data_IF_384096875525
#
_entry.id   IF_384096875525
#
_cell.length_a   1.000
_cell.length_b   1.000
_cell.length_c   1.000
_cell.angle_alpha   90.00
_cell.angle_beta   90.00
_cell.angle_gamma   90.00
#
_symmetry.space_group_name_H-M   'P 1'
#
loop_
_entity.id
_entity.type
_entity.pdbx_description
1 polymer ?
#
# COMPACT_ATOMS: atom_id res chain seq x y z
N UNK A 1 26.00 -42.14 -22.82
CA UNK A 1 24.67 -42.25 -21.60
C UNK A 1 25.30 -42.64 -20.08
N UNK A 2 24.96 -42.32 -19.15
CA UNK A 2 24.71 -42.20 -17.70
C UNK A 2 23.61 -42.20 -16.92
N UNK A 3 23.20 -43.18 -16.45
CA UNK A 3 21.79 -43.08 -15.50
C UNK A 3 21.65 -42.15 -14.36
N UNK A 4 20.25 -41.32 -14.97
CA UNK A 4 19.58 -40.51 -13.56
C UNK A 4 19.00 -41.56 -13.21
N UNK A 5 19.32 -42.07 -11.56
CA UNK A 5 18.33 -42.79 -10.74
C UNK A 5 19.46 -41.88 -9.17
N UNK A 6 19.03 -41.04 -8.45
CA UNK A 6 19.70 -40.64 -7.06
C UNK A 6 18.64 -39.38 -6.57
N UNK A 7 17.48 -39.77 -6.85
CA UNK A 7 16.90 -38.38 -6.55
C UNK A 7 15.78 -39.18 -4.40
N UNK A 8 15.96 -39.91 -4.12
CA UNK A 8 15.03 -40.37 -3.08
C UNK A 8 15.03 -40.34 -2.04
N UNK A 9 16.43 -40.15 -1.52
CA UNK A 9 16.29 -39.47 0.40
C UNK A 9 16.72 -37.99 -0.18
N UNK A 10 17.63 -37.10 -0.71
CA UNK A 10 17.68 -36.14 0.02
C UNK A 10 16.69 -35.02 -0.38
N UNK A 11 16.24 -35.40 -1.86
CA UNK A 11 14.68 -34.84 -2.09
C UNK A 11 13.67 -34.89 -0.85
N UNK A 12 13.18 -36.10 -0.43
CA UNK A 12 12.29 -36.55 0.28
C UNK A 12 12.81 -35.73 1.70
N UNK A 13 14.14 -35.59 2.04
CA UNK A 13 14.32 -35.13 3.02
C UNK A 13 13.94 -33.52 3.06
N UNK A 14 14.39 -32.64 1.78
CA UNK A 14 14.28 -31.45 1.70
C UNK A 14 12.11 -31.66 1.99
N UNK A 15 11.66 -32.10 1.51
CA UNK A 15 10.34 -31.67 1.53
C UNK A 15 9.60 -32.23 2.48
N UNK A 16 9.95 -32.97 3.29
CA UNK A 16 9.74 -33.52 4.56
C UNK A 16 10.20 -31.86 5.55
N UNK A 17 11.24 -31.05 5.24
CA UNK A 17 11.54 -29.86 5.75
C UNK A 17 10.64 -28.81 5.62
N UNK A 18 10.22 -28.64 4.18
CA UNK A 18 9.50 -27.54 3.60
C UNK A 18 8.23 -27.85 4.04
N UNK A 19 7.52 -29.40 4.36
CA UNK A 19 6.00 -29.78 4.21
C UNK A 19 5.35 -28.68 5.69
N UNK A 20 5.96 -28.42 7.04
CA UNK A 20 5.22 -28.02 8.15
C UNK A 20 4.89 -26.45 7.49
N UNK A 21 5.78 -26.09 6.79
CA UNK A 21 5.58 -24.66 6.15
C UNK A 21 4.42 -24.53 5.56
N UNK A 22 4.57 -25.82 4.53
CA UNK A 22 3.73 -26.11 3.67
C UNK A 22 2.00 -26.02 4.59
N UNK A 23 1.88 -26.74 4.79
CA UNK A 23 0.78 -27.29 5.74
C UNK A 23 0.41 -25.99 6.02
N UNK A 24 1.35 -25.34 7.09
CA UNK A 24 0.65 -24.35 7.80
C UNK A 24 -0.03 -23.00 6.60
N UNK A 25 1.09 -22.92 5.59
CA UNK A 25 0.57 -21.25 4.53
C UNK A 25 -0.89 -22.51 3.51
N UNK A 26 -1.50 -23.77 3.41
CA UNK A 26 -2.36 -23.97 3.31
C UNK A 26 -3.31 -24.12 3.77
N UNK A 27 -3.30 -24.19 5.25
CA UNK A 27 -4.79 -24.18 5.85
C UNK A 27 -4.82 -23.14 6.63
N UNK A 28 -3.59 -22.15 6.81
CA UNK A 28 -4.28 -21.17 7.41
C UNK A 28 -4.33 -19.65 6.31
N UNK A 29 -3.52 -19.67 4.93
CA UNK A 29 -3.81 -18.65 4.18
C UNK A 29 -4.68 -19.24 2.87
N UNK A 30 -4.53 -20.70 2.44
CA UNK A 30 -5.27 -20.69 1.29
C UNK A 30 -6.41 -21.57 1.18
N UNK A 31 -6.82 -22.15 2.24
CA UNK A 31 -8.08 -22.61 3.17
C UNK A 31 -9.19 -21.24 3.01
N UNK A 32 -8.72 -20.42 4.22
CA UNK A 32 -9.45 -19.32 4.47
C UNK A 32 -9.61 -17.96 2.98
N UNK A 33 -8.97 -18.01 2.32
CA UNK A 33 -8.76 -17.34 0.92
C UNK A 33 -9.88 -17.90 0.15
N UNK A 34 -9.40 -19.47 -0.34
CA UNK A 34 -10.42 -19.84 -0.61
C UNK A 34 -11.84 -19.96 -1.12
N UNK A 35 -12.10 -20.22 0.63
CA UNK A 35 -13.34 -20.23 1.42
C UNK A 35 -14.00 -18.78 0.95
N UNK A 36 -13.41 -18.02 1.32
CA UNK A 36 -13.98 -17.11 1.36
C UNK A 36 -14.14 -16.55 -0.55
N UNK A 37 -13.54 -16.72 -1.39
CA UNK A 37 -14.13 -16.56 -2.77
C UNK A 37 -15.30 -17.80 -2.94
N UNK A 38 -15.28 -18.83 -2.26
CA UNK A 38 -16.58 -19.39 -2.12
C UNK A 38 -17.75 -19.34 -2.20
N UNK A 39 -17.56 -18.21 -0.50
CA UNK A 39 -18.56 -17.77 0.39
C UNK A 39 -18.93 -16.48 -0.60
N UNK A 40 -18.38 -16.12 -1.53
CA UNK A 40 -18.95 -14.49 -2.37
C UNK A 40 -19.79 -15.18 -3.12
N UNK A 41 -19.90 -16.35 -3.84
CA UNK A 41 -20.89 -16.98 -4.39
C UNK A 41 -22.23 -17.34 -3.75
N UNK A 42 -22.17 -17.05 -2.51
CA UNK A 42 -23.51 -17.91 -1.90
C UNK A 42 -24.34 -16.19 -0.94
N UNK A 43 -25.61 -16.47 -0.80
CA UNK A 43 -26.24 -15.27 0.49
C UNK A 43 -25.42 -15.81 1.76
N UNK A 44 -24.78 -16.36 2.45
CA UNK A 44 -24.62 -16.40 3.25
C UNK A 44 -24.53 -15.31 4.02
N UNK A 45 -25.18 -15.48 5.48
CA UNK A 45 -25.43 -14.63 6.26
C UNK A 45 -24.81 -15.32 7.88
N UNK A 46 -24.34 -14.39 8.83
CA UNK A 46 -23.97 -14.98 10.19
C UNK A 46 -25.51 -15.98 10.84
N UNK A 47 -25.24 -17.58 11.25
CA UNK A 47 -26.06 -18.27 11.37
C UNK A 47 -26.76 -18.83 10.83
N UNK A 48 -26.69 -18.59 9.08
CA UNK A 48 -27.05 -19.44 8.13
C UNK A 48 -25.65 -20.18 7.12
N UNK A 49 -25.69 -21.03 6.73
CA UNK A 49 -24.70 -21.41 6.00
C UNK A 49 -25.02 -20.95 4.48
N UNK A 50 -26.15 -20.41 4.24
CA UNK A 50 -26.43 -19.95 2.60
C UNK A 50 -26.71 -20.51 1.77
N UNK A 51 -27.41 -20.40 0.54
CA UNK A 51 -27.46 -21.43 -0.78
C UNK A 51 -26.11 -20.56 -1.98
N UNK A 52 -25.87 -21.66 -2.77
CA UNK A 52 -25.36 -20.77 -3.87
C UNK A 52 -26.68 -19.73 -4.93
N UNK A 53 -25.93 -18.65 -5.14
CA UNK A 53 -26.11 -17.62 -5.94
C UNK A 53 -26.23 -17.24 -6.89
N UNK A 54 -24.68 -18.04 -7.50
CA UNK A 54 -23.80 -17.65 -8.22
C UNK A 54 -23.36 -16.29 -8.24
N UNK A 55 -23.60 -15.20 -9.34
CA UNK A 55 -22.74 -13.87 -9.74
C UNK A 55 -24.08 -13.00 -8.97
N UNK A 56 -25.07 -12.87 -8.34
CA UNK A 56 -25.87 -12.16 -7.09
C UNK A 56 -25.53 -11.09 -6.92
N UNK A 57 -24.69 -11.49 -6.10
CA UNK A 57 -23.65 -10.33 -4.71
C UNK A 57 -23.01 -9.71 -5.64
N UNK A 58 -22.17 -9.81 -7.13
CA UNK A 58 -20.92 -9.13 -8.17
C UNK A 58 -22.12 -8.03 -8.58
N UNK A 59 -23.55 -8.72 -9.06
CA UNK A 59 -24.22 -7.93 -10.18
C UNK A 59 -24.99 -6.50 -9.07
N UNK A 60 -25.64 -7.60 -7.87
CA UNK A 60 -26.06 -6.48 -6.76
C UNK A 60 -24.94 -5.07 -7.03
N UNK A 61 -23.93 -5.42 -6.16
CA UNK A 61 -22.40 -4.64 -6.20
C UNK A 61 -22.47 -3.51 -6.89
N UNK A 62 -22.35 -4.37 -8.24
CA UNK A 62 -21.95 -3.52 -9.20
C UNK A 62 -23.12 -1.96 -9.37
N UNK A 63 -24.36 -2.42 -8.96
CA UNK A 63 -25.18 -1.17 -9.02
C UNK A 63 -25.54 -0.22 -7.80
N UNK A 64 -24.29 -0.68 -6.57
CA UNK A 64 -24.15 -0.08 -5.75
C UNK A 64 -23.12 1.11 -5.76
N UNK A 65 -23.82 2.39 -5.49
CA UNK A 65 -23.07 3.45 -5.69
C UNK A 65 -22.08 3.74 -4.55
N UNK A 66 -22.57 3.47 -3.21
CA UNK A 66 -21.25 3.19 -2.13
C UNK A 66 -20.04 2.40 -2.59
N UNK A 67 -20.13 0.98 -3.50
CA UNK A 67 -19.24 0.17 -3.93
C UNK A 67 -18.24 0.88 -5.33
N UNK A 68 -19.29 1.43 -5.74
CA UNK A 68 -18.71 2.19 -6.75
C UNK A 68 -17.47 3.20 -6.46
N UNK A 69 -18.04 4.31 -5.59
CA UNK A 69 -17.37 4.87 -4.73
C UNK A 69 -15.72 4.21 -3.88
N UNK A 70 -15.86 3.11 -3.26
CA UNK A 70 -14.97 2.29 -2.91
C UNK A 70 -14.22 1.91 -3.65
N UNK A 71 -14.35 1.80 -5.26
CA UNK A 71 -13.25 1.19 -6.40
C UNK A 71 -12.42 2.69 -6.27
N UNK A 72 -13.13 3.73 -6.86
CA UNK A 72 -12.52 5.25 -6.84
C UNK A 72 -11.24 5.87 -6.08
N UNK A 73 -12.19 5.71 -5.10
CA UNK A 73 -11.58 5.76 -3.67
C UNK A 73 -10.32 5.16 -3.09
N UNK A 74 -10.46 4.10 -3.41
CA UNK A 74 -9.24 2.43 -3.53
C UNK A 74 -7.99 2.85 -4.51
N UNK A 75 -8.50 3.70 -5.62
CA UNK A 75 -7.93 4.06 -6.83
C UNK A 75 -6.82 5.07 -6.70
N UNK A 76 -7.62 6.23 -5.90
CA UNK A 76 -7.35 7.62 -5.62
C UNK A 76 -6.52 7.19 -4.32
N UNK A 77 -6.58 6.58 -3.53
CA UNK A 77 -5.74 6.23 -2.48
C UNK A 77 -4.44 5.79 -2.76
N UNK A 78 -4.60 4.54 -3.29
CA UNK A 78 -3.05 3.79 -4.06
C UNK A 78 -2.09 4.82 -4.98
N UNK A 79 -3.15 5.58 -6.09
CA UNK A 79 -1.93 6.12 -7.18
C UNK A 79 -1.54 7.52 -6.08
N UNK A 80 -2.36 8.15 -5.63
CA UNK A 80 -1.81 9.79 -5.01
C UNK A 80 -0.92 9.64 -3.45
N UNK A 81 -1.32 8.71 -3.33
CA UNK A 81 -0.53 8.09 -1.73
C UNK A 81 0.96 7.49 -2.42
N UNK A 82 0.87 6.52 -3.14
CA UNK A 82 2.28 6.07 -4.01
C UNK A 82 3.19 6.99 -4.42
N UNK A 83 2.27 7.66 -5.52
CA UNK A 83 3.27 8.61 -6.49
C UNK A 83 3.70 10.04 -5.26
N UNK A 84 2.58 10.22 -4.07
CA UNK A 84 3.29 11.33 -3.31
C UNK A 84 4.46 10.52 -2.50
N UNK A 85 4.42 9.48 -1.83
CA UNK A 85 5.33 8.49 -1.06
C UNK A 85 6.69 8.25 -1.98
N UNK A 86 6.79 8.07 -3.37
CA UNK A 86 7.55 8.10 -4.28
C UNK A 86 8.36 9.52 -4.10
N UNK A 87 8.10 9.98 -5.15
CA UNK A 87 8.79 11.35 -4.83
C UNK A 87 9.14 12.20 -3.42
N UNK A 88 8.58 12.28 -2.86
CA UNK A 88 9.02 12.22 -1.05
C UNK A 88 10.32 11.24 -0.84
N UNK A 89 10.24 10.18 -0.96
CA UNK A 89 11.06 9.04 -0.50
C UNK A 89 12.63 9.22 -1.08
N UNK A 90 12.44 9.56 -2.74
CA UNK A 90 13.39 9.47 -3.84
C UNK A 90 14.19 10.84 -3.15
N UNK A 91 12.79 12.21 -3.12
CA UNK A 91 13.66 13.24 -2.64
C UNK A 91 14.82 13.06 -1.50
N UNK A 92 14.53 12.99 -0.50
CA UNK A 92 14.79 12.80 0.49
C UNK A 92 15.72 12.16 0.73
N UNK A 93 15.91 10.58 -0.60
CA UNK A 93 17.36 9.64 -0.60
C UNK A 93 18.19 10.26 -1.03
N UNK A 94 17.94 10.89 -2.09
CA UNK A 94 18.73 11.47 -2.60
C UNK A 94 20.06 13.16 -1.94
N UNK A 95 18.93 13.70 -1.17
CA UNK A 95 19.11 14.57 -0.39
C UNK A 95 20.22 13.96 0.68
N UNK A 96 19.69 12.61 1.64
CA UNK A 96 20.58 11.98 2.39
C UNK A 96 21.47 10.95 2.01
N UNK A 97 21.93 10.77 0.48
CA UNK A 97 23.12 10.31 -0.42
C UNK A 97 23.97 11.07 -0.48
N UNK A 98 23.63 12.84 -0.13
CA UNK A 98 24.82 13.61 -0.37
C UNK A 98 25.83 13.30 0.80
N UNK A 99 26.59 13.86 1.15
CA UNK A 99 27.53 13.45 2.59
C UNK A 99 27.32 15.16 3.12
N UNK A 100 26.04 15.04 3.86
CA UNK A 100 25.67 15.57 5.03
C UNK A 100 25.89 15.18 5.98
N UNK A 101 26.59 16.50 6.98
CA UNK A 101 26.76 16.36 8.61
C UNK A 101 25.50 16.05 9.11
N UNK A 102 25.60 14.83 10.70
CA UNK A 102 24.62 14.48 11.23
C UNK A 102 23.67 13.15 10.38
N UNK A 103 24.03 12.90 9.15
CA UNK A 103 23.37 11.92 8.59
C UNK A 103 22.47 10.39 9.44
N UNK A 104 22.93 10.12 10.22
CA UNK A 104 22.56 9.40 10.87
C UNK A 104 21.37 9.54 11.55
N UNK A 105 21.54 10.71 12.48
CA UNK A 105 20.06 11.75 13.26
C UNK A 105 19.16 11.91 12.25
N UNK A 106 19.72 12.28 11.58
CA UNK A 106 18.29 12.50 10.13
C UNK A 106 17.93 11.68 9.97
N UNK A 107 17.88 10.19 9.63
CA UNK A 107 17.62 9.14 9.04
C UNK A 107 17.23 8.35 10.16
N UNK A 108 17.27 8.69 11.29
CA UNK A 108 16.36 8.06 13.00
C UNK A 108 15.09 8.81 12.73
N UNK A 109 15.50 9.98 12.51
CA UNK A 109 14.02 11.24 12.60
C UNK A 109 13.24 10.32 11.62
N UNK A 110 13.38 10.44 10.54
CA UNK A 110 12.77 10.15 9.25
C UNK A 110 12.17 9.25 9.29
N UNK A 111 12.50 7.69 10.23
CA UNK A 111 12.12 6.65 10.01
C UNK A 111 11.03 6.60 11.41
N UNK A 112 11.12 7.40 12.20
CA UNK A 112 10.12 7.45 13.17
C UNK A 112 8.68 6.91 12.54
N UNK A 113 8.15 7.76 11.79
CA UNK A 113 6.84 7.51 12.06
C UNK A 113 6.44 5.70 11.24
N UNK A 114 7.10 5.66 10.66
CA UNK A 114 7.16 3.96 10.58
C UNK A 114 7.53 3.16 11.22
N UNK A 115 8.27 3.63 12.60
CA UNK A 115 8.41 2.76 13.75
C UNK A 115 7.19 3.21 14.62
N UNK A 116 6.18 3.59 14.45
CA UNK A 116 5.38 3.90 15.17
C UNK A 116 4.10 2.34 14.54
N UNK A 117 3.49 1.99 15.32
CA UNK A 117 1.84 1.49 15.52
C UNK A 117 1.31 1.94 14.48
N UNK A 118 0.98 1.33 13.57
CA UNK A 118 -0.40 1.85 12.53
C UNK A 118 -1.76 2.66 12.66
N UNK A 119 -1.89 1.99 13.89
CA UNK A 119 -3.09 2.64 15.26
C UNK A 119 -2.90 3.32 15.82
N UNK A 120 -1.60 3.80 16.46
CA UNK A 120 -1.35 4.91 17.49
C UNK A 120 -1.05 6.19 16.48
N UNK A 121 -0.46 6.01 15.39
CA UNK A 121 -0.05 7.03 14.37
C UNK A 121 -1.46 7.35 13.54
N UNK A 122 -2.41 6.84 13.29
CA UNK A 122 -3.65 7.32 12.37
C UNK A 122 -4.91 7.85 13.95
N UNK A 123 -4.50 7.27 15.07
CA UNK A 123 -5.06 7.87 16.11
C UNK A 123 -4.75 9.62 16.83
N UNK A 124 -3.47 9.64 16.54
CA UNK A 124 -2.69 10.81 17.14
C UNK A 124 -2.84 11.62 15.46
N UNK A 125 -2.80 11.24 14.26
CA UNK A 125 -3.50 12.39 13.13
C UNK A 125 -5.30 12.82 13.23
N UNK A 126 -6.09 11.40 13.95
CA UNK A 126 -7.04 11.89 13.69
C UNK A 126 -7.66 13.22 15.08
N UNK A 127 -6.29 13.73 16.50
CA UNK A 127 -6.71 13.63 16.95
C UNK A 127 -5.76 15.58 16.42
N UNK A 128 -5.08 15.56 15.73
CA UNK A 128 -4.42 16.63 15.04
C UNK A 128 -5.63 17.19 14.01
N UNK A 129 -6.60 16.36 13.52
CA UNK A 129 -7.20 16.94 12.81
C UNK A 129 -8.89 17.18 13.51
N UNK A 130 -8.76 16.90 14.79
CA UNK A 130 -10.13 17.52 15.17
C UNK A 130 -10.47 19.05 15.10
N UNK A 131 -11.66 19.91 14.49
CA UNK A 131 -12.04 21.03 14.11
C UNK A 131 -12.03 21.90 15.73
N UNK A 132 -12.05 21.13 16.62
CA UNK A 132 -11.56 21.97 17.82
C UNK A 132 -10.82 21.39 18.72
N UNK A 133 -9.61 22.59 18.86
CA UNK A 133 -8.80 21.77 19.72
C UNK A 133 -7.50 21.00 18.70
N UNK A 134 -7.55 20.77 17.95
CA UNK A 134 -6.95 20.29 16.91
C UNK A 134 -5.59 20.85 16.30
N UNK A 135 -4.20 20.37 16.77
CA UNK A 135 -2.82 21.30 16.19
C UNK A 135 -2.71 21.25 15.21
N UNK A 136 -3.59 20.88 14.15
CA UNK A 136 -3.09 22.14 12.50
C UNK A 136 -4.48 23.14 12.63
N UNK A 137 -5.34 22.62 13.10
CA UNK A 137 -6.30 24.27 13.41
C UNK A 137 -5.72 25.26 14.14
N UNK A 138 -5.16 24.82 15.41
CA UNK A 138 -4.53 25.70 16.18
C UNK A 138 -2.99 26.41 15.25
N UNK A 139 -2.38 25.77 14.77
CA UNK A 139 -1.18 26.38 13.83
C UNK A 139 -1.63 26.98 13.05
N UNK A 140 -2.70 26.89 12.31
CA UNK A 140 -3.06 27.74 11.26
C UNK A 140 -4.05 28.94 11.47
N UNK A 141 -4.21 28.79 12.61
CA UNK A 141 -5.23 30.33 13.01
C UNK A 141 -3.92 31.43 13.88
N UNK A 142 -3.07 30.11 14.39
CA UNK A 142 -1.76 30.88 14.94
C UNK A 142 -0.97 31.66 14.31
N UNK A 143 -0.61 30.98 12.93
CA UNK A 143 0.40 31.75 11.64
C UNK A 143 -1.09 32.60 10.94
N UNK A 144 -1.99 33.03 11.10
CA UNK A 144 -2.70 33.69 10.40
C UNK A 144 -2.82 33.38 9.04
N UNK A 145 -2.42 32.05 8.87
CA UNK A 145 -2.76 31.49 7.52
C UNK A 145 -4.24 30.95 6.80
N UNK A 146 -5.16 30.24 7.74
CA UNK A 146 -6.05 30.32 7.96
C UNK A 146 -7.14 30.86 9.61
N UNK A 147 -8.16 31.77 9.19
CA UNK A 147 -8.70 32.03 10.74
C UNK A 147 -10.13 31.22 10.85
N UNK A 148 -10.41 30.63 10.10
CA UNK A 148 -11.16 29.49 9.65
C UNK A 148 -11.27 27.92 10.56
N UNK A 149 -12.28 27.33 11.07
CA UNK A 149 -12.31 26.28 11.84
C UNK A 149 -12.20 25.44 10.54
N UNK A 150 -11.32 24.18 10.04
CA UNK A 150 -11.78 23.35 8.87
C UNK A 150 -11.66 22.16 9.90
N UNK A 151 -13.16 21.53 9.16
CA UNK A 151 -13.49 20.00 9.70
C UNK A 151 -12.83 19.11 8.56
N UNK A 152 -11.52 18.62 8.84
CA UNK A 152 -10.63 17.75 8.26
C UNK A 152 -11.20 16.40 7.68
N UNK A 153 -12.05 16.19 8.59
CA UNK A 153 -12.55 14.55 8.74
C UNK A 153 -14.00 15.11 8.03
N UNK A 154 -14.44 15.32 8.32
CA UNK A 154 -16.52 16.22 8.18
C UNK A 154 -16.61 16.20 6.77
N UNK A 155 -15.51 16.92 5.94
CA UNK A 155 -16.16 17.88 4.86
C UNK A 155 -15.45 16.46 3.61
N UNK A 156 -16.44 16.57 2.73
CA UNK A 156 -15.88 15.53 1.46
C UNK A 156 -14.82 15.86 1.03
N UNK A 157 -14.81 17.54 0.76
CA UNK A 157 -13.12 17.85 -0.35
C UNK A 157 -12.19 17.60 0.98
N UNK A 158 -12.09 17.53 2.03
CA UNK A 158 -10.71 17.08 2.71
C UNK A 158 -10.85 16.25 3.84
N UNK A 159 -11.48 15.16 3.16
CA UNK A 159 -11.52 14.01 4.46
C UNK A 159 -10.70 13.00 3.69
N UNK A 160 -10.44 12.53 2.16
CA UNK A 160 -10.20 12.25 1.81
C UNK A 160 -8.26 12.49 1.41
N UNK A 161 -7.97 13.87 1.20
CA UNK A 161 -6.77 14.50 0.82
C UNK A 161 -5.69 14.24 2.71
N UNK A 162 -6.73 14.22 3.81
CA UNK A 162 -6.32 14.28 4.66
C UNK A 162 -6.04 12.47 5.12
N UNK A 163 -6.94 11.86 5.00
CA UNK A 163 -6.15 10.14 5.22
C UNK A 163 -5.37 9.78 4.27
N UNK A 164 -4.98 10.89 2.82
CA UNK A 164 -3.63 10.35 2.22
C UNK A 164 -2.77 11.14 2.64
N UNK A 165 -2.56 12.43 3.28
CA UNK A 165 -1.48 13.06 3.48
C UNK A 165 -0.90 11.95 5.06
N UNK A 166 -1.72 11.22 6.15
CA UNK A 166 -1.16 10.73 7.23
C UNK A 166 -0.81 9.00 6.73
N UNK A 167 -1.33 8.43 5.64
CA UNK A 167 -1.00 7.58 5.51
C UNK A 167 0.58 7.97 4.60
N UNK A 168 0.60 8.96 3.46
CA UNK A 168 1.94 9.22 3.36
C UNK A 168 3.24 9.21 4.23
N UNK A 169 2.17 10.34 5.44
CA UNK A 169 3.62 10.46 6.74
C UNK A 169 4.06 9.55 7.20
N UNK A 170 2.90 8.47 6.94
CA UNK A 170 3.50 7.06 7.85
C UNK A 170 4.14 6.32 7.07
N UNK A 171 3.99 6.16 5.87
CA UNK A 171 4.81 5.27 4.58
C UNK A 171 6.05 5.43 4.12
N UNK A 172 6.21 6.53 3.96
CA UNK A 172 7.23 7.53 3.30
C UNK A 172 8.59 6.88 3.71
N UNK A 173 8.58 6.49 4.79
CA UNK A 173 9.93 6.51 5.58
C UNK A 173 10.60 4.71 4.97
N UNK A 174 9.79 4.00 4.52
CA UNK A 174 9.51 2.77 3.53
C UNK A 174 10.61 2.87 2.02
N UNK A 175 9.78 4.04 1.52
CA UNK A 175 10.29 4.11 0.52
C UNK A 175 11.76 4.92 0.50
N UNK A 176 11.96 6.00 1.66
CA UNK A 176 13.24 6.78 1.42
C UNK A 176 14.40 5.54 1.64
N UNK A 177 13.64 4.51 2.71
CA UNK A 177 14.94 3.55 2.91
C UNK A 177 15.52 2.81 1.99
N UNK A 178 14.57 2.29 1.17
CA UNK A 178 14.65 1.22 -0.01
C UNK A 178 15.14 2.13 -1.18
N UNK A 179 14.58 3.13 -1.72
CA UNK A 179 15.50 4.14 -2.40
C UNK A 179 16.95 4.46 -2.15
N UNK A 180 17.51 5.14 -0.33
CA UNK A 180 18.62 5.22 0.20
C UNK A 180 19.74 3.83 -0.10
N UNK A 181 19.04 2.49 0.45
CA UNK A 181 19.83 1.41 0.03
C UNK A 181 20.14 1.33 -1.70
N UNK A 182 19.04 1.41 -2.64
CA UNK A 182 19.40 1.04 -3.56
C UNK A 182 19.94 2.48 -4.54
N UNK A 183 20.20 3.27 -4.66
CA UNK A 183 20.91 4.75 -4.66
C UNK A 183 22.86 4.66 -4.58
N UNK A 184 23.13 3.64 -3.02
CA UNK A 184 24.08 3.28 -2.22
C UNK A 184 24.84 1.95 -3.27
N UNK A 185 23.84 1.56 -3.52
CA UNK A 185 24.38 0.23 -4.44
C UNK A 185 24.69 0.51 -5.87
N UNK A 186 24.59 1.72 -6.61
CA UNK A 186 24.69 2.10 -7.54
C UNK A 186 26.41 2.29 -7.83
N UNK A 187 27.08 1.83 -8.60
CA UNK A 187 28.60 2.11 -8.78
C UNK A 187 29.00 3.69 -9.10
N UNK A 188 30.00 4.38 -8.51
CA UNK A 188 30.59 5.61 -8.49
C UNK A 188 31.01 5.60 -9.83
N UNK A 189 31.63 4.57 -10.76
CA UNK A 189 31.75 4.55 -12.07
C UNK A 189 31.29 5.44 -12.84
N UNK A 190 29.94 5.26 -12.93
CA UNK A 190 29.07 5.24 -13.89
C UNK A 190 28.58 6.87 -13.64
N UNK A 191 28.71 7.05 -13.14
CA UNK A 191 28.65 8.67 -12.54
C UNK A 191 29.97 9.44 -13.03
N UNK A 192 30.93 9.20 -12.69
CA UNK A 192 32.13 9.53 -13.06
C UNK A 192 32.33 9.74 -14.58
N UNK A 193 32.02 8.26 -15.59
CA UNK A 193 31.97 8.39 -16.67
C UNK A 193 31.13 9.45 -17.64
N UNK A 194 29.99 9.52 -16.92
CA UNK A 194 28.72 10.34 -17.55
C UNK A 194 29.42 11.81 -17.27
N UNK A 195 29.95 12.38 -15.94
CA UNK A 195 30.56 13.60 -16.06
C UNK A 195 31.59 14.14 -16.93
N UNK A 196 32.64 12.76 -17.40
CA UNK A 196 33.28 13.03 -17.75
C UNK A 196 33.05 13.31 -19.32
N UNK A 197 31.61 12.49 -20.13
CA UNK A 197 31.07 12.51 -21.22
C UNK A 197 30.45 14.27 -21.35
N UNK A 198 30.33 14.78 -20.09
CA UNK A 198 29.77 16.77 -20.20
C UNK A 198 27.89 16.41 -19.35
N UNK A 199 28.28 15.22 -19.35
CA UNK A 199 26.47 14.98 -18.69
C UNK A 199 26.21 16.08 -16.91
N UNK A 200 25.29 17.07 -17.34
CA UNK A 200 24.65 17.36 -16.57
C UNK A 200 24.17 16.30 -15.48
N UNK A 201 23.93 17.37 -13.82
CA UNK A 201 23.28 16.50 -12.66
C UNK A 201 22.22 16.10 -13.35
N UNK A 202 21.32 16.80 -13.92
CA UNK A 202 19.57 16.43 -14.56
C UNK A 202 20.04 15.23 -15.66
N UNK A 203 20.75 14.88 -15.96
CA UNK A 203 20.73 13.98 -17.18
C UNK A 203 21.56 12.93 -16.79
N UNK A 204 22.11 12.87 -15.88
CA UNK A 204 22.82 11.88 -14.78
C UNK A 204 21.73 11.73 -14.07
N UNK A 205 20.45 11.93 -13.57
CA UNK A 205 19.75 11.73 -12.63
C UNK A 205 18.67 10.43 -13.97
N UNK A 206 18.31 11.09 -14.60
CA UNK A 206 17.36 10.61 -15.26
C UNK A 206 18.20 9.41 -16.63
N UNK A 207 19.78 9.49 -16.67
CA UNK A 207 20.37 8.21 -17.15
C UNK A 207 21.22 7.22 -17.03
N UNK A 208 21.70 7.83 -15.58
CA UNK A 208 22.41 6.70 -14.20
C UNK A 208 21.30 6.79 -13.31
N UNK A 209 21.12 7.25 -12.64
CA UNK A 209 20.08 7.16 -11.26
C UNK A 209 19.32 6.31 -10.91
N UNK A 210 17.84 6.91 -11.85
CA UNK A 210 16.60 6.49 -12.29
C UNK A 210 17.00 4.99 -13.05
N UNK A 211 17.75 4.56 -13.79
CA UNK A 211 17.91 3.30 -14.10
C UNK A 211 18.20 2.72 -13.18
N UNK A 212 19.41 3.15 -12.53
CA UNK A 212 20.47 2.49 -11.38
C UNK A 212 19.54 1.58 -10.28
N UNK A 213 18.27 2.45 -10.10
CA UNK A 213 17.68 2.05 -9.08
C UNK A 213 16.06 1.56 -9.25
N UNK A 214 16.02 1.38 -11.03
CA UNK A 214 14.62 1.19 -11.44
C UNK A 214 13.93 -0.06 -10.89
N UNK A 215 14.60 -1.09 -10.76
CA UNK A 215 13.89 -2.36 -10.22
C UNK A 215 13.30 -2.32 -8.63
N UNK A 216 14.40 -1.57 -7.96
CA UNK A 216 13.60 -1.26 -6.29
C UNK A 216 12.35 -0.01 -6.21
N UNK A 217 12.34 0.84 -7.35
CA UNK A 217 11.29 1.73 -7.90
C UNK A 217 10.06 0.45 -7.96
N UNK A 218 9.85 -0.17 -8.91
CA UNK A 218 9.07 -1.33 -9.36
C UNK A 218 8.44 -2.18 -8.15
N UNK A 219 9.78 -2.32 -7.49
CA UNK A 219 9.43 -3.75 -6.40
C UNK A 219 8.87 -2.43 -5.08
N UNK A 220 9.44 -1.44 -4.86
CA UNK A 220 8.98 -0.47 -3.35
C UNK A 220 7.56 -0.34 -4.31
N UNK A 221 6.91 -0.07 -5.53
CA UNK A 221 5.63 0.44 -5.81
C UNK A 221 4.68 -0.27 -5.60
N UNK A 222 5.20 -1.94 -5.84
CA UNK A 222 4.14 -3.09 -6.05
C UNK A 222 3.63 -3.21 -4.31
N UNK A 223 4.82 -3.24 -3.80
CA UNK A 223 5.02 -3.59 -2.03
C UNK A 223 3.58 -2.55 -1.88
N UNK A 224 3.88 -1.25 -1.98
CA UNK A 224 3.62 -0.36 -1.43
C UNK A 224 2.12 0.03 -1.61
N UNK A 225 1.77 -0.46 -3.03
CA UNK A 225 0.23 -0.53 -3.38
C UNK A 225 -0.22 -0.96 -2.87
N UNK A 226 0.27 -2.77 -2.73
CA UNK A 226 -1.15 -4.01 -2.35
C UNK A 226 -0.87 -3.66 -0.64
N UNK A 227 -0.26 -3.06 -0.01
CA UNK A 227 -0.57 -2.61 1.32
C UNK A 227 -1.39 -1.45 1.49
N UNK A 228 -1.17 -0.54 0.47
CA UNK A 228 -2.10 0.53 0.41
C UNK A 228 -3.43 0.64 0.03
N UNK A 229 -4.11 -0.10 -0.72
CA UNK A 229 -5.10 -0.99 -1.55
C UNK A 229 -5.77 -1.47 -0.30
N UNK A 230 -5.32 -2.75 0.61
CA UNK A 230 -5.29 -3.06 1.83
C UNK A 230 -5.83 -2.33 3.20
N UNK A 231 -4.80 -1.20 3.06
CA UNK A 231 -5.42 0.11 4.18
C UNK A 231 -6.98 -0.39 4.31
N UNK A 232 -6.66 -1.29 5.70
CA UNK A 232 -8.10 -0.62 6.69
C UNK A 232 -8.04 0.48 7.45
N UNK A 233 -6.75 0.68 8.79
CA UNK A 233 -6.38 1.12 9.52
C UNK A 233 -6.58 2.62 8.90
N UNK A 234 -5.99 3.11 7.90
CA UNK A 234 -5.81 4.33 7.59
C UNK A 234 -7.01 5.17 7.40
N UNK A 235 -8.28 4.43 6.83
CA UNK A 235 -9.74 5.13 6.89
C UNK A 235 -10.67 4.66 7.90
N UNK A 236 -10.37 3.47 8.29
CA UNK A 236 -11.25 3.05 9.70
C UNK A 236 -10.89 4.31 10.82
N UNK A 237 -9.89 4.09 10.88
CA UNK A 237 -9.30 4.72 12.54
C UNK A 237 -9.15 6.32 12.50
N UNK A 238 -9.95 7.26 10.86
CA UNK A 238 -10.12 8.22 10.53
C UNK A 238 -11.21 9.09 10.27
N UNK A 239 -11.52 7.95 9.20
CA UNK A 239 -13.22 8.41 8.72
C UNK A 239 -14.62 7.79 8.87
N UNK A 240 -13.53 6.42 9.04
CA UNK A 240 -14.91 5.30 8.93
C UNK A 240 -15.53 5.33 7.30
N UNK A 241 -14.46 5.41 6.82
CA UNK A 241 -15.42 5.72 4.88
C UNK A 241 -16.19 7.00 4.80
N UNK A 242 -16.65 7.95 5.18
CA UNK A 242 -17.05 9.10 5.42
C UNK A 242 -16.52 9.94 4.81
N UNK A 243 -16.91 11.43 4.81
CA UNK A 243 -18.38 11.80 4.87
C UNK A 243 -19.00 11.20 3.56
N UNK A 244 -20.28 10.47 3.87
CA UNK A 244 -21.08 10.03 2.55
C UNK A 244 -20.95 8.91 1.67
N UNK A 245 -19.67 8.26 2.06
CA UNK A 245 -18.47 7.47 1.06
C UNK A 245 -17.20 8.18 0.84
N UNK A 246 -17.20 9.49 0.85
CA UNK A 246 -15.91 9.80 0.28
C UNK A 246 -14.79 9.50 0.16
N UNK A 247 -14.53 8.68 1.51
CA UNK A 247 -13.61 7.89 1.70
C UNK A 247 -13.39 6.87 1.84
N UNK A 248 -14.68 5.65 1.50
CA UNK A 248 -15.06 4.56 1.55
C UNK A 248 -14.17 3.61 0.50
N UNK A 249 -13.45 2.57 1.33
CA UNK A 249 -12.45 2.03 0.67
C UNK A 249 -13.04 0.48 0.32
N UNK A 250 -12.24 -0.46 -0.42
CA UNK A 250 -12.68 -1.96 -0.32
C UNK A 250 -12.72 -2.72 1.56
N UNK A 251 -11.23 -2.55 1.71
CA UNK A 251 -11.44 -3.14 3.44
C UNK A 251 -12.37 -2.74 4.66
N UNK A 252 -13.14 -1.15 4.08
CA UNK A 252 -14.33 -0.52 5.10
C UNK A 252 -15.29 -1.27 4.78
N UNK A 253 -15.16 -1.73 3.41
CA UNK A 253 -16.73 -1.76 2.91
C UNK A 253 -17.27 -3.22 3.00
N UNK A 254 -15.85 -4.17 3.16
CA UNK A 254 -15.96 -5.80 3.29
C UNK A 254 -16.45 -5.55 4.30
N UNK A 255 -15.68 -4.49 5.70
CA UNK A 255 -16.08 -4.78 7.32
C UNK A 255 -17.44 -4.18 7.79
N UNK A 256 -17.65 -3.32 6.77
CA UNK A 256 -19.37 -3.38 7.06
C UNK A 256 -20.32 -4.58 6.44
N UNK A 257 -19.78 -5.04 5.69
CA UNK A 257 -21.05 -6.07 5.02
C UNK A 257 -21.06 -7.23 6.24
N UNK A 258 -19.42 -7.42 7.09
CA UNK A 258 -19.42 -8.45 7.94
C UNK A 258 -20.25 -7.91 9.00
N UNK A 259 -20.15 -6.23 9.22
CA UNK A 259 -20.95 -6.51 10.80
C UNK A 259 -22.61 -5.96 10.45
N UNK A 260 -23.18 -6.36 9.41
CA UNK A 260 -24.44 -6.26 9.02
C UNK A 260 -24.89 -7.64 8.22
N UNK A 261 -23.55 -8.84 8.93
CA UNK A 261 -23.89 -9.96 9.15
C UNK A 261 -24.60 -11.13 7.55
N UNK A 262 -23.62 -9.89 6.48
CA UNK A 262 -24.22 -10.38 4.87
C UNK A 262 -22.43 -10.67 4.97
N UNK A 263 -22.61 -12.01 4.89
CA UNK A 263 -20.96 -12.67 4.83
C UNK A 263 -20.47 -12.74 3.28
N UNK A 264 -21.47 -13.54 2.35
CA UNK A 264 -21.53 -13.01 1.18
C UNK A 264 -21.61 -12.46 0.48
N UNK A 265 -21.70 -10.69 0.70
CA UNK A 265 -21.58 -9.72 0.19
C UNK A 265 -19.81 -9.03 0.74
N UNK A 266 -19.84 -9.39 1.93
CA UNK A 266 -18.35 -8.42 2.33
C UNK A 266 -17.80 -9.47 1.94
N UNK A 267 -17.73 -11.16 1.30
CA UNK A 267 -16.40 -11.77 0.76
C UNK A 267 -16.74 -11.58 -1.04
N UNK A 268 -17.63 -10.94 -1.03
CA UNK A 268 -17.71 -10.80 -2.75
C UNK A 268 -17.52 -9.32 -2.81
N UNK A 269 -17.21 -8.43 -1.98
CA UNK A 269 -16.24 -6.65 -2.23
C UNK A 269 -14.81 -7.37 -1.45
N UNK A 270 -14.19 -8.26 -0.79
CA UNK A 270 -12.68 -8.64 -1.15
C UNK A 270 -12.71 -9.41 -2.10
N UNK A 271 -13.35 -10.28 -2.72
CA UNK A 271 -13.15 -10.65 -4.22
C UNK A 271 -12.69 -9.90 -5.79
N UNK A 272 -13.66 -8.76 -5.15
CA UNK A 272 -13.21 -7.65 -6.22
C UNK A 272 -12.29 -7.02 -5.60
N UNK A 273 -11.21 -7.18 -5.09
CA UNK A 273 -9.28 -6.50 -4.55
C UNK A 273 -8.78 -7.44 -5.62
N UNK A 274 -9.63 -8.45 -6.10
CA UNK A 274 -8.43 -9.27 -6.85
C UNK A 274 -7.84 -9.53 -8.25
N UNK A 275 -8.95 -8.77 -9.12
CA UNK A 275 -8.64 -8.23 -10.09
C UNK A 275 -7.49 -6.84 -10.47
N UNK A 276 -7.93 -6.22 -9.34
CA UNK A 276 -6.90 -4.89 -9.36
C UNK A 276 -5.70 -5.45 -8.50
N UNK A 277 -5.49 -5.77 -8.04
CA UNK A 277 -4.09 -6.80 -7.39
C UNK A 277 -3.23 -7.40 -8.74
N UNK A 278 -3.90 -8.47 -9.20
CA UNK A 278 -3.79 -9.14 -10.39
C UNK A 278 -3.06 -7.70 -11.42
N UNK A 279 -4.18 -6.98 -12.02
CA UNK A 279 -3.55 -6.19 -12.78
C UNK A 279 -1.93 -5.28 -12.50
N UNK A 280 -1.96 -4.96 -10.98
CA UNK A 280 -0.79 -4.45 -10.58
C UNK A 280 0.94 -5.48 -10.48
N UNK A 281 0.35 -6.18 -10.25
CA UNK A 281 0.93 -7.76 -10.23
C UNK A 281 1.85 -7.72 -11.47
N UNK A 282 0.80 -8.08 -12.61
CA UNK A 282 1.28 -8.20 -14.37
C UNK A 282 1.75 -6.97 -14.58
N UNK A 283 1.39 -6.05 -14.37
CA UNK A 283 2.11 -4.57 -14.90
C UNK A 283 3.52 -4.32 -13.82
N UNK A 284 3.29 -4.89 -13.17
CA UNK A 284 5.43 -4.88 -12.40
C UNK A 284 6.00 -6.05 -12.79
N UNK A 285 5.29 -6.73 -13.20
CA UNK A 285 6.43 -8.25 -13.41
C UNK A 285 6.69 -7.83 -14.78
N UNK A 286 5.65 -7.66 -15.76
CA UNK A 286 6.33 -7.41 -17.00
C UNK A 286 7.06 -6.04 -17.37
N UNK A 287 6.99 -4.82 -16.34
CA UNK A 287 8.28 -4.08 -15.98
C UNK A 287 9.89 -4.07 -15.89
N UNK A 288 9.36 -5.31 -14.52
CA UNK A 288 10.90 -6.01 -14.55
C UNK A 288 11.67 -7.12 -15.41
N UNK A 289 10.32 -7.87 -16.32
CA UNK A 289 11.53 -8.74 -16.90
C UNK A 289 11.91 -7.98 -18.48
N UNK A 290 11.28 -7.03 -18.86
CA UNK A 290 11.65 -5.95 -19.82
C UNK A 290 13.41 -5.34 -19.41
N UNK A 291 13.65 -5.79 -18.26
CA UNK A 291 15.37 -5.45 -17.94
C UNK A 291 16.31 -6.84 -18.25
N UNK A 292 15.78 -7.80 -18.13
CA UNK A 292 16.64 -9.01 -18.56
C UNK A 292 16.81 -9.50 -19.94
N UNK A 293 16.51 -8.71 -20.84
CA UNK A 293 16.22 -8.57 -22.75
C UNK A 293 17.36 -7.40 -22.97
#
# INVERSE_FOLDING_TARGET
>A
MPARRGVSRLTLFAYLLVAPVVLLIVGLVAYPFLFAIWISFTDQVVGNVGKWIGLANFIYLSKNSTFVSSIWNTITMVLVSDGLKLCIGLGLALLVHQHLPGRGLFRSFLMLPWAMPAFVAFLTWRVLYQPIGGGINLILTATGIHSGVIDWLGQRSTAMPAVIFATVWRGFPFWFVSFLAALQAVPKELYEAARVDGATAWQQFWTVTIPGIRQVIIVTTLLSSIWTANGFENVWLLTQGGPSDATMVFPVLAYFGMQTQRLGEAAAVSVYTLPVLIVLVLIATTLMLRDED
#
